data_IF_696058748726
#
_entry.id   IF_696058748726
#
_cell.length_a   1.000
_cell.length_b   1.000
_cell.length_c   1.000
_cell.angle_alpha   90.00
_cell.angle_beta   90.00
_cell.angle_gamma   90.00
#
_symmetry.space_group_name_H-M   'P 1'
#
loop_
_entity.id
_entity.type
_entity.pdbx_description
1 polymer ?
#
# COMPACT_ATOMS: atom_id res chain seq x y z
N UNK A 1 -2.49 2.04 9.55
CA UNK A 1 -2.70 1.10 9.96
C UNK A 1 -3.00 0.30 8.42
N UNK A 2 -2.78 -0.68 7.83
CA UNK A 2 -2.88 -1.75 6.69
C UNK A 2 -3.21 -2.84 7.20
N UNK A 3 -4.27 -3.35 6.31
CA UNK A 3 -4.50 -4.70 5.97
C UNK A 3 -4.18 -5.49 4.88
N UNK A 4 -3.56 -6.80 5.72
CA UNK A 4 -2.55 -7.56 4.67
C UNK A 4 -3.77 -8.93 4.31
N UNK A 5 -4.43 -8.82 3.79
CA UNK A 5 -5.20 -10.08 3.39
C UNK A 5 -4.74 -11.21 2.43
N UNK A 6 -4.11 -12.12 3.37
CA UNK A 6 -3.09 -13.38 2.56
C UNK A 6 -4.45 -14.49 2.49
N UNK A 7 -4.81 -14.59 1.02
CA UNK A 7 -6.25 -15.30 0.78
C UNK A 7 -5.30 -16.57 -0.42
N UNK A 8 -5.35 -18.03 -0.24
CA UNK A 8 -4.44 -18.70 -0.81
C UNK A 8 -4.88 -20.38 -0.39
N UNK A 9 -5.17 -20.96 -1.81
CA UNK A 9 -5.02 -22.55 -1.70
C UNK A 9 -3.38 -22.89 -2.08
N UNK A 10 -3.35 -24.15 -2.37
CA UNK A 10 -1.77 -25.07 -2.55
C UNK A 10 -1.25 -24.47 -3.51
N UNK A 11 -1.63 -23.91 -4.38
CA UNK A 11 -1.22 -23.53 -6.20
C UNK A 11 -1.85 -21.96 -6.21
N UNK A 12 -2.27 -21.07 -5.34
CA UNK A 12 -2.32 -19.84 -5.46
C UNK A 12 -2.43 -18.74 -4.38
N UNK A 13 -1.38 -17.88 -4.28
CA UNK A 13 -1.61 -17.08 -3.24
C UNK A 13 -1.57 -15.73 -3.64
N UNK A 14 -3.06 -14.73 -3.02
CA UNK A 14 -3.19 -13.35 -2.75
C UNK A 14 -2.78 -12.57 -1.85
N UNK A 15 -2.36 -11.87 -1.76
CA UNK A 15 -1.69 -10.58 -1.03
C UNK A 15 -2.57 -9.53 -1.35
N UNK A 16 -3.38 -8.75 -0.71
CA UNK A 16 -3.95 -7.34 -0.47
C UNK A 16 -3.41 -6.50 0.33
N UNK A 17 -2.78 -5.50 0.34
CA UNK A 17 -2.68 -4.35 0.56
C UNK A 17 -3.24 -2.79 0.53
N UNK A 18 -4.63 -2.48 1.41
CA UNK A 18 -5.15 -1.92 1.87
C UNK A 18 -4.38 -0.92 2.61
N UNK A 19 -4.49 0.32 2.14
CA UNK A 19 -4.09 1.61 2.54
C UNK A 19 -5.45 2.22 3.51
N UNK A 20 -6.29 1.46 4.45
CA UNK A 20 -6.95 1.95 5.49
C UNK A 20 -7.01 3.21 6.38
N UNK A 21 -6.02 3.36 6.76
CA UNK A 21 -6.10 4.90 6.97
C UNK A 21 -6.05 6.11 6.13
N UNK A 22 -4.87 5.76 5.51
CA UNK A 22 -5.48 6.96 4.33
C UNK A 22 -6.87 7.08 3.63
N UNK A 23 -7.55 6.00 3.26
CA UNK A 23 -8.74 5.57 3.16
C UNK A 23 -10.16 6.54 3.70
N UNK A 24 -9.40 5.72 4.75
CA UNK A 24 -10.52 6.51 6.23
C UNK A 24 -10.29 8.29 6.33
N UNK A 25 -8.97 8.51 6.44
CA UNK A 25 -8.99 9.90 6.45
C UNK A 25 -9.64 10.72 5.20
N UNK A 26 -10.13 10.18 4.22
CA UNK A 26 -10.34 10.23 2.91
C UNK A 26 -11.56 10.82 2.89
N UNK A 27 -12.32 9.76 4.25
CA UNK A 27 -13.55 9.67 3.85
C UNK A 27 -14.03 10.61 4.92
N UNK A 28 -13.31 10.74 6.08
CA UNK A 28 -13.57 11.83 7.31
C UNK A 28 -13.47 13.43 6.29
N UNK A 29 -12.29 13.79 5.51
CA UNK A 29 -12.68 14.92 5.00
C UNK A 29 -13.56 14.95 3.54
N UNK A 30 -14.49 13.74 3.24
CA UNK A 30 -15.16 14.43 2.09
C UNK A 30 -16.49 14.76 2.79
N UNK A 31 -16.45 13.77 4.50
CA UNK A 31 -17.95 13.69 4.96
C UNK A 31 -17.97 15.76 5.69
N UNK A 32 -16.78 15.74 6.13
CA UNK A 32 -16.60 17.63 6.28
C UNK A 32 -17.23 18.19 4.86
N UNK A 33 -16.64 17.86 4.33
CA UNK A 33 -17.13 18.87 2.91
C UNK A 33 -18.72 18.67 2.53
N UNK A 34 -19.31 17.42 2.77
CA UNK A 34 -20.31 17.06 3.04
C UNK A 34 -21.42 18.13 3.96
N UNK A 35 -21.12 17.90 5.14
CA UNK A 35 -21.65 18.57 6.22
C UNK A 35 -21.55 20.13 6.20
N UNK A 36 -20.47 20.62 5.35
CA UNK A 36 -20.76 22.07 5.33
C UNK A 36 -21.73 22.08 3.44
N UNK A 37 -21.90 21.29 2.98
CA UNK A 37 -22.49 21.82 1.82
C UNK A 37 -24.17 21.38 2.30
N UNK A 38 -24.20 20.11 2.76
CA UNK A 38 -25.77 20.25 3.51
C UNK A 38 -26.16 21.68 4.08
N UNK A 39 -25.10 21.86 5.19
CA UNK A 39 -25.83 23.18 5.72
C UNK A 39 -26.07 24.41 4.98
N UNK A 40 -25.66 24.53 3.95
CA UNK A 40 -26.29 25.57 2.50
C UNK A 40 -27.32 25.51 2.12
N UNK A 41 -27.59 24.15 2.01
CA UNK A 41 -28.62 23.54 0.91
C UNK A 41 -29.81 23.80 1.32
N UNK A 42 -29.83 23.29 3.03
CA UNK A 42 -30.54 23.47 3.89
C UNK A 42 -31.16 24.91 4.42
N UNK A 43 -30.73 25.78 4.09
CA UNK A 43 -31.27 27.29 4.76
C UNK A 43 -30.14 28.76 4.54
N UNK A 44 -30.55 29.62 3.57
CA UNK A 44 -30.39 31.02 3.68
C UNK A 44 -28.79 31.16 3.97
N UNK A 45 -27.63 31.23 4.11
CA UNK A 45 -26.49 31.75 3.98
C UNK A 45 -25.94 31.09 2.77
N UNK A 46 -24.98 32.55 2.11
CA UNK A 46 -24.21 32.37 1.61
C UNK A 46 -22.68 32.07 1.44
N UNK A 47 -22.03 31.19 0.63
CA UNK A 47 -21.11 30.54 1.17
C UNK A 47 -20.09 31.79 0.84
N UNK A 48 -19.76 32.31 2.45
CA UNK A 48 -18.48 33.50 2.63
C UNK A 48 -17.26 32.45 2.14
N UNK A 49 -16.83 33.95 1.54
CA UNK A 49 -15.11 33.50 0.75
C UNK A 49 -14.28 32.69 1.85
N UNK A 50 -13.87 32.77 2.93
CA UNK A 50 -13.29 32.34 3.83
C UNK A 50 -13.80 30.32 4.01
N UNK A 51 -15.32 29.99 3.72
CA UNK A 51 -15.96 29.00 3.96
C UNK A 51 -15.13 28.03 2.65
N UNK A 52 -15.13 28.99 1.15
CA UNK A 52 -14.64 28.37 -0.16
C UNK A 52 -13.63 28.07 0.09
N UNK A 53 -12.85 28.81 0.40
CA UNK A 53 -11.18 28.79 0.77
C UNK A 53 -10.85 27.43 1.63
N UNK A 54 -11.69 27.23 2.54
CA UNK A 54 -11.80 26.28 3.49
C UNK A 54 -11.80 25.12 2.49
N UNK A 55 -12.80 24.99 1.91
CA UNK A 55 -13.69 23.57 0.84
C UNK A 55 -12.09 23.68 -0.30
N UNK A 56 -11.66 24.34 -0.56
CA UNK A 56 -10.78 23.98 -1.91
C UNK A 56 -9.31 23.69 -0.91
N UNK A 57 -9.02 23.88 0.64
CA UNK A 57 -8.23 23.17 0.96
C UNK A 57 -8.09 22.34 1.23
N UNK A 58 -9.09 21.84 1.91
CA UNK A 58 -9.66 19.93 2.24
C UNK A 58 -10.18 19.11 1.28
N UNK A 59 -10.21 20.05 -0.47
CA UNK A 59 -10.21 19.07 -1.58
C UNK A 59 -8.89 18.78 -1.66
N UNK A 60 -8.26 19.70 -2.04
CA UNK A 60 -6.69 19.48 -2.43
C UNK A 60 -5.89 18.71 -1.01
N UNK A 61 -5.89 18.69 -0.27
CA UNK A 61 -5.44 17.78 1.16
C UNK A 61 -5.87 16.55 0.56
N UNK A 62 -7.27 16.13 0.42
CA UNK A 62 -7.78 14.94 0.05
C UNK A 62 -7.51 14.43 -1.00
N UNK A 63 -6.97 14.84 -2.40
CA UNK A 63 -6.87 14.90 -3.20
C UNK A 63 -5.32 14.45 -3.35
N UNK A 64 -4.31 14.83 -2.86
CA UNK A 64 -3.11 15.17 -2.18
C UNK A 64 -2.49 13.59 -1.44
N UNK A 65 -3.55 13.90 -0.94
CA UNK A 65 -3.62 11.98 0.03
C UNK A 65 -4.03 10.76 -0.90
N UNK A 66 -4.78 10.63 -1.67
CA UNK A 66 -5.33 10.04 -2.66
C UNK A 66 -4.13 9.74 -4.00
N UNK A 67 -3.54 10.65 -3.97
CA UNK A 67 -2.47 10.25 -4.97
C UNK A 67 -1.33 9.67 -4.57
N UNK A 68 -0.67 9.92 -2.87
CA UNK A 68 0.52 9.69 -2.17
C UNK A 68 0.13 8.90 -1.39
N UNK A 69 -0.54 8.24 -1.08
CA UNK A 69 -1.11 7.28 -0.02
C UNK A 69 -2.00 5.95 -0.42
N UNK A 70 -3.21 7.01 -1.46
CA UNK A 70 -4.58 5.91 -1.59
C UNK A 70 -4.25 4.59 -2.26
N UNK A 71 -2.75 4.17 -2.83
CA UNK A 71 -2.86 3.09 -3.35
C UNK A 71 -3.06 1.89 -2.99
N UNK A 72 -4.13 0.96 -3.67
CA UNK A 72 -3.91 -0.42 -3.65
C UNK A 72 -3.23 -1.15 -4.29
N UNK A 73 -2.55 -2.18 -3.02
CA UNK A 73 -2.14 -2.96 -4.32
C UNK A 73 -1.92 -4.62 -3.86
N UNK A 74 -2.09 -5.70 -5.16
CA UNK A 74 -2.61 -6.58 -5.02
C UNK A 74 -1.30 -7.38 -5.73
N UNK A 75 -0.90 -8.55 -5.09
CA UNK A 75 0.22 -9.36 -5.34
C UNK A 75 -0.65 -10.68 -5.56
N UNK A 76 -0.21 -11.53 -7.02
CA UNK A 76 -0.57 -12.78 -6.94
C UNK A 76 0.58 -13.59 -7.40
N UNK A 77 0.54 -14.29 -6.47
CA UNK A 77 1.41 -15.76 -6.69
C UNK A 77 0.46 -17.15 -7.38
N UNK A 78 1.08 -17.17 -8.64
CA UNK A 78 0.44 -18.56 -9.11
C UNK A 78 1.89 -19.32 -9.03
N UNK A 79 1.72 -20.79 -8.64
CA UNK A 79 2.47 -21.96 -8.45
C UNK A 79 2.69 -22.76 -10.21
N UNK A 80 1.39 -23.20 -10.39
CA UNK A 80 0.71 -23.62 -11.78
C UNK A 80 1.05 -23.19 -12.98
N UNK A 81 0.71 -21.85 -12.89
CA UNK A 81 1.60 -21.10 -14.22
C UNK A 81 2.74 -20.22 -13.91
N UNK A 82 3.46 -20.56 -13.15
CA UNK A 82 4.98 -20.04 -12.66
C UNK A 82 5.10 -18.33 -12.92
N UNK A 83 3.98 -17.91 -12.37
CA UNK A 83 3.30 -16.26 -12.19
C UNK A 83 3.16 -15.73 -10.71
N UNK A 84 4.62 -14.45 -10.92
CA UNK A 84 4.31 -13.50 -9.86
C UNK A 84 3.43 -12.48 -10.47
N UNK A 85 2.35 -11.75 -10.24
CA UNK A 85 1.81 -10.75 -10.88
C UNK A 85 1.58 -9.59 -9.37
N UNK A 86 1.94 -8.21 -9.73
CA UNK A 86 1.42 -7.31 -8.77
C UNK A 86 0.64 -6.56 -9.41
N UNK A 87 -0.29 -5.76 -8.93
CA UNK A 87 -1.34 -5.18 -9.71
C UNK A 87 -1.47 -3.46 -8.76
N UNK A 88 -0.64 -2.76 -9.18
CA UNK A 88 -1.33 -1.30 -7.78
C UNK A 88 -2.45 -0.67 -8.91
N UNK A 89 -2.96 -0.34 -8.32
CA UNK A 89 -4.61 0.88 -8.46
C UNK A 89 -3.96 2.22 -7.56
N UNK A 90 -4.33 2.76 -8.09
CA UNK A 90 -4.47 4.30 -7.48
C UNK A 90 -4.95 5.37 -8.64
N UNK A 91 -5.34 6.97 -8.40
CA UNK A 91 -5.82 7.61 -8.69
C UNK A 91 -5.21 7.81 -10.44
N UNK A 92 -4.25 7.74 -10.90
CA UNK A 92 -3.20 7.58 -12.19
C UNK A 92 -3.86 6.42 -12.94
N UNK A 93 -4.46 5.50 -12.32
CA UNK A 93 -5.08 4.10 -13.13
C UNK A 93 -4.49 2.82 -12.59
N UNK A 94 -3.84 2.11 -13.50
CA UNK A 94 -4.02 0.45 -12.91
C UNK A 94 -2.54 0.30 -13.80
N UNK A 95 -1.45 0.12 -12.40
CA UNK A 95 -0.51 -0.62 -13.54
C UNK A 95 -0.04 -1.71 -12.53
N UNK A 96 0.67 -2.57 -13.87
CA UNK A 96 0.96 -4.03 -13.48
C UNK A 96 1.91 -4.38 -14.02
N UNK A 97 2.63 -5.49 -13.36
CA UNK A 97 4.42 -5.97 -13.41
C UNK A 97 4.01 -7.85 -13.39
N UNK A 98 4.66 -8.21 -13.97
CA UNK A 98 4.41 -9.44 -14.28
C UNK A 98 6.10 -10.35 -14.19
N UNK A 99 6.39 -11.60 -13.31
CA UNK A 99 7.75 -11.92 -13.56
C UNK A 99 7.28 -13.46 -13.10
N UNK A 100 7.93 -13.89 -13.61
CA UNK A 100 8.51 -15.96 -13.49
C UNK A 100 8.37 -15.75 -12.15
N UNK A 101 7.48 -16.53 -11.42
CA UNK A 101 7.70 -17.07 -9.82
C UNK A 101 9.21 -18.17 -9.98
N UNK A 102 10.24 -18.55 -10.54
CA UNK A 102 10.83 -19.34 -10.96
C UNK A 102 12.02 -18.47 -11.02
N UNK A 103 12.40 -17.56 -11.22
CA UNK A 103 13.22 -16.25 -11.10
C UNK A 103 13.06 -15.87 -9.48
N UNK A 104 12.11 -15.87 -8.59
CA UNK A 104 12.32 -15.35 -7.38
C UNK A 104 13.27 -16.24 -6.46
N UNK A 105 14.14 -15.57 -6.08
CA UNK A 105 15.65 -16.14 -5.25
C UNK A 105 15.54 -15.89 -3.58
N UNK A 106 14.52 -15.23 -3.35
CA UNK A 106 14.55 -14.42 -1.84
C UNK A 106 13.62 -13.48 -2.22
N UNK A 107 13.21 -13.59 -0.48
CA UNK A 107 12.57 -11.91 0.42
C UNK A 107 13.38 -11.45 1.19
N UNK A 108 13.42 -10.08 0.66
CA UNK A 108 14.02 -9.23 1.24
C UNK A 108 13.04 -8.39 2.47
N UNK A 109 13.53 -8.04 3.86
CA UNK A 109 12.72 -7.08 4.66
C UNK A 109 13.30 -5.93 4.47
N UNK A 110 13.38 -4.90 4.56
CA UNK A 110 14.15 -3.83 4.88
C UNK A 110 13.25 -3.27 6.38
N UNK A 111 13.72 -2.87 7.25
CA UNK A 111 13.41 -2.96 8.30
C UNK A 111 13.45 -1.65 8.60
N UNK A 112 12.94 -0.10 8.26
CA UNK A 112 13.11 1.17 8.61
C UNK A 112 12.85 2.03 9.96
N UNK A 113 11.85 1.51 10.72
CA UNK A 113 11.68 1.65 11.89
C UNK A 113 10.78 0.66 12.50
N UNK A 114 10.04 0.13 14.05
CA UNK A 114 10.05 -1.20 14.71
C UNK A 114 8.44 -1.31 14.51
N UNK A 115 8.01 -0.58 13.71
CA UNK A 115 6.92 -1.06 12.94
C UNK A 115 6.12 -0.62 11.62
N UNK A 116 7.56 -0.36 10.83
CA UNK A 116 7.68 0.24 9.15
C UNK A 116 8.50 -0.80 8.63
N UNK A 117 7.88 -1.79 7.66
CA UNK A 117 8.48 -2.89 7.15
C UNK A 117 8.43 -2.76 5.60
N UNK A 118 9.27 -2.99 4.42
CA UNK A 118 9.22 -3.12 3.02
C UNK A 118 9.32 -4.13 2.87
N UNK A 119 8.45 -5.16 2.25
CA UNK A 119 8.64 -6.42 1.16
C UNK A 119 9.22 -6.01 -0.05
N UNK A 120 10.49 -6.42 -0.22
CA UNK A 120 10.58 -6.72 -1.51
C UNK A 120 11.45 -7.93 -2.14
N UNK A 121 10.60 -8.62 -3.51
CA UNK A 121 11.25 -9.94 -3.79
C UNK A 121 12.78 -9.70 -4.57
N UNK A 122 13.28 -10.57 -4.21
CA UNK A 122 14.71 -10.41 -4.96
C UNK A 122 14.67 -11.69 -6.14
N UNK A 123 15.18 -11.26 -7.25
CA UNK A 123 15.18 -11.95 -8.41
C UNK A 123 16.18 -11.98 -8.89
N UNK A 124 16.45 -13.43 -9.65
CA UNK A 124 17.74 -13.76 -9.85
C UNK A 124 18.53 -13.16 -10.77
N UNK A 125 17.88 -11.84 -11.88
CA UNK A 125 18.07 -11.24 -12.32
C UNK A 125 18.81 -10.03 -11.68
N UNK A 126 18.87 -10.51 -9.86
CA UNK A 126 19.27 -9.31 -8.88
C UNK A 126 18.62 -7.60 -9.41
N UNK A 127 17.44 -8.34 -10.14
CA UNK A 127 16.59 -6.89 -9.71
C UNK A 127 15.41 -7.22 -8.41
N UNK A 128 14.80 -5.98 -7.67
CA UNK A 128 14.23 -6.28 -6.83
C UNK A 128 12.61 -5.55 -7.10
N UNK A 129 11.96 -6.46 -6.66
CA UNK A 129 10.58 -6.44 -6.79
C UNK A 129 9.92 -5.72 -5.81
N UNK A 130 9.36 -4.52 -4.93
CA UNK A 130 8.59 -3.99 -3.92
C UNK A 130 7.14 -4.70 -4.16
N UNK A 131 6.69 -5.32 -2.84
CA UNK A 131 5.24 -5.91 -2.85
C UNK A 131 4.31 -4.65 -2.82
N UNK A 132 4.73 -3.69 -1.43
CA UNK A 132 4.75 -2.84 -1.52
C UNK A 132 5.09 -1.31 -2.16
N UNK A 133 4.33 -0.79 -2.10
CA UNK A 133 4.66 1.06 -3.05
C UNK A 133 5.07 1.62 -1.46
N UNK A 134 5.00 1.44 -0.59
CA UNK A 134 5.62 2.36 0.52
C UNK A 134 5.73 1.44 2.01
N UNK A 135 6.27 2.18 3.03
CA UNK A 135 7.07 1.41 3.84
C UNK A 135 6.11 1.15 5.15
N UNK A 136 4.99 0.87 4.72
CA UNK A 136 3.95 0.69 5.99
C UNK A 136 3.11 -0.92 5.39
N UNK A 137 4.24 -2.07 5.79
CA UNK A 137 3.27 -3.44 6.44
C UNK A 137 3.81 -3.43 7.82
N UNK A 138 2.94 -3.85 8.63
CA UNK A 138 2.96 -4.15 9.98
C UNK A 138 2.65 -5.78 9.65
N UNK A 139 3.18 -6.24 9.14
CA UNK A 139 3.33 -7.94 8.97
C UNK A 139 4.12 -8.24 10.62
N UNK A 140 3.20 -9.00 11.12
CA UNK A 140 4.10 -10.07 12.23
C UNK A 140 5.10 -10.40 11.36
N UNK A 141 6.59 -10.61 12.52
CA UNK A 141 7.21 -11.41 11.89
C UNK A 141 7.05 -12.46 11.45
N UNK A 142 5.86 -13.67 12.28
CA UNK A 142 5.86 -14.75 11.84
C UNK A 142 4.68 -15.08 10.85
N UNK A 143 4.26 -13.77 9.71
CA UNK A 143 3.74 -13.24 8.53
C UNK A 143 4.63 -14.05 7.26
N UNK A 144 5.70 -12.76 8.00
CA UNK A 144 6.70 -12.66 6.56
C UNK A 144 7.33 -14.16 6.53
N UNK A 145 7.64 -14.73 8.03
CA UNK A 145 8.15 -16.46 7.81
C UNK A 145 7.27 -17.56 6.82
N UNK A 146 6.04 -16.99 7.39
CA UNK A 146 4.82 -17.74 6.32
C UNK A 146 5.36 -17.93 4.72
N UNK A 147 5.73 -16.58 4.54
CA UNK A 147 5.53 -15.88 2.96
C UNK A 147 6.78 -16.82 2.28
N UNK A 148 7.74 -16.51 3.04
CA UNK A 148 9.30 -17.31 2.87
C UNK A 148 9.12 -18.79 2.78
N UNK A 149 8.20 -19.29 3.27
CA UNK A 149 8.06 -20.97 3.97
C UNK A 149 7.15 -21.48 2.63
N UNK A 150 6.22 -20.97 2.65
CA UNK A 150 5.55 -21.09 1.02
C UNK A 150 5.89 -20.66 -0.60
N UNK A 151 6.86 -19.40 -0.32
CA UNK A 151 7.79 -19.23 -1.75
C UNK A 151 8.71 -20.43 -1.78
N UNK A 152 9.20 -20.89 -0.84
CA UNK A 152 10.16 -21.86 -0.77
C UNK A 152 11.56 -20.92 -0.74
N UNK A 153 12.22 -19.84 -0.44
CA UNK A 153 12.63 -18.61 -0.60
C UNK A 153 13.72 -18.48 1.02
N UNK A 154 14.83 -18.22 0.53
CA UNK A 154 15.24 -17.82 2.19
C UNK A 154 14.80 -15.97 2.10
N UNK A 155 14.49 -15.93 3.57
CA UNK A 155 13.98 -14.66 3.98
C UNK A 155 15.40 -13.44 4.83
N UNK A 156 15.50 -12.79 4.08
CA UNK A 156 16.62 -11.94 4.30
C UNK A 156 15.74 -11.01 4.93
N UNK A 157 16.27 -10.68 6.69
CA UNK A 157 16.23 -8.95 7.35
C UNK A 157 16.78 -8.32 7.35
N UNK A 158 16.83 -6.72 6.05
CA UNK A 158 17.50 -5.58 6.21
C UNK A 158 17.57 -5.15 7.23
N UNK A 159 18.05 -5.10 8.22
CA UNK A 159 17.99 -3.98 9.25
C UNK A 159 18.81 -2.72 8.43
N UNK A 160 18.13 -1.40 8.05
CA UNK A 160 19.08 -0.34 7.84
C UNK A 160 19.22 0.29 9.03
N UNK A 161 20.91 -0.37 9.62
CA UNK A 161 22.16 0.39 10.30
C UNK A 161 21.63 1.93 10.13
N UNK A 162 21.27 2.70 11.14
CA UNK A 162 21.48 4.27 10.86
C UNK A 162 22.67 4.55 10.70
N UNK A 163 23.17 4.24 9.25
CA UNK A 163 24.78 5.10 8.86
C UNK A 163 24.84 6.47 8.48
N UNK A 164 23.94 7.20 9.82
CA UNK A 164 24.15 8.74 10.40
C UNK A 164 25.06 8.75 11.16
N UNK A 165 26.32 8.43 10.16
CA UNK A 165 27.42 9.51 10.55
C UNK A 165 27.31 10.63 9.48
N UNK A 166 26.79 11.61 10.12
CA UNK A 166 27.66 12.94 9.89
C UNK A 166 26.96 13.81 10.78
#
# INVERSE_FOLDING_TARGET
>A
MTINLVQGDTERLTLRYIPLLAWAFIGLILYGIGQVVLGHVGGLAGLGSSKLFGLAALLAIAIATMLAAGQLVVCHFDWGDDEVRIVRYGLHGRAAHSRRLSEVVGIDIRVLRRTQHRVELRLRSGERLPLTPYYVLALSTGGVARLGARLGVELTTVQQQASLRR
#
